data_IF_727776590772
#
_entry.id   IF_727776590772
#
_cell.length_a   1.000
_cell.length_b   1.000
_cell.length_c   1.000
_cell.angle_alpha   90.00
_cell.angle_beta   90.00
_cell.angle_gamma   90.00
#
_symmetry.space_group_name_H-M   'P 1'
#
loop_
_entity.id
_entity.type
_entity.pdbx_description
1 polymer ?
#
# COMPACT_ATOMS: atom_id res chain seq x y z
N UNK A 1 -0.60 -16.24 -32.05
CA UNK A 1 0.37 -16.38 -31.61
C UNK A 1 0.23 -16.01 -30.34
N UNK A 2 0.51 -16.81 -29.42
CA UNK A 2 0.17 -16.73 -27.59
C UNK A 2 1.57 -16.06 -27.27
N UNK A 3 1.57 -14.90 -27.45
CA UNK A 3 2.43 -14.05 -26.34
C UNK A 3 2.72 -14.39 -25.00
N UNK A 4 2.67 -15.52 -24.67
CA UNK A 4 2.89 -16.11 -22.97
C UNK A 4 3.99 -15.52 -22.24
N UNK A 5 4.10 -14.42 -21.71
CA UNK A 5 5.03 -13.69 -21.09
C UNK A 5 5.34 -14.29 -20.20
N UNK A 6 6.78 -15.40 -19.93
CA UNK A 6 7.34 -16.31 -18.99
C UNK A 6 8.06 -15.97 -17.70
N UNK A 7 7.29 -15.59 -16.69
CA UNK A 7 8.03 -15.00 -15.82
C UNK A 7 9.27 -16.58 -14.51
N UNK A 8 10.55 -15.66 -14.82
CA UNK A 8 11.00 -16.92 -13.74
C UNK A 8 10.36 -16.92 -12.34
N UNK A 9 10.32 -18.01 -12.41
CA UNK A 9 9.98 -18.24 -10.55
C UNK A 9 10.43 -17.60 -9.18
N UNK A 10 11.96 -17.18 -9.68
CA UNK A 10 12.40 -16.34 -9.29
C UNK A 10 11.90 -15.16 -9.13
N UNK A 11 11.59 -14.04 -10.38
CA UNK A 11 10.90 -12.91 -10.03
C UNK A 11 9.75 -12.89 -9.28
N UNK A 12 8.67 -14.10 -9.84
CA UNK A 12 7.18 -14.14 -9.08
C UNK A 12 7.27 -14.15 -7.11
N UNK A 13 8.79 -14.89 -6.87
CA UNK A 13 8.70 -15.06 -5.42
C UNK A 13 9.30 -13.75 -4.82
N UNK A 14 10.14 -13.14 -5.80
CA UNK A 14 10.81 -11.66 -5.15
C UNK A 14 9.43 -10.53 -5.10
N UNK A 15 8.54 -10.48 -6.13
CA UNK A 15 7.30 -10.11 -6.28
C UNK A 15 6.52 -10.18 -4.83
N UNK A 16 6.19 -11.68 -4.59
CA UNK A 16 5.36 -12.09 -3.26
C UNK A 16 6.37 -11.31 -1.90
N UNK A 17 7.61 -11.58 -2.08
CA UNK A 17 8.37 -11.11 -0.95
C UNK A 17 7.60 -9.48 -0.50
N UNK A 18 8.03 -8.49 -1.78
CA UNK A 18 7.73 -7.30 -1.71
C UNK A 18 6.39 -7.15 -1.11
N UNK A 19 5.48 -7.43 -1.85
CA UNK A 19 3.81 -7.54 -1.35
C UNK A 19 3.92 -7.56 0.01
N UNK A 20 4.36 -8.29 0.64
CA UNK A 20 3.77 -9.39 2.50
C UNK A 20 4.46 -8.11 2.85
N UNK A 21 6.22 -7.59 2.50
CA UNK A 21 6.48 -6.27 3.44
C UNK A 21 5.57 -5.29 3.22
N UNK A 22 5.36 -4.80 1.93
CA UNK A 22 4.27 -3.97 2.00
C UNK A 22 2.88 -3.78 2.67
N UNK A 23 2.33 -5.42 3.07
CA UNK A 23 1.17 -5.51 3.73
C UNK A 23 1.63 -5.44 5.14
N UNK A 24 2.61 -5.82 5.57
CA UNK A 24 3.36 -5.75 6.73
C UNK A 24 3.30 -3.97 7.76
N UNK A 25 4.00 -3.37 6.40
CA UNK A 25 3.88 -1.65 6.92
C UNK A 25 2.89 -1.21 6.82
N UNK A 26 1.51 -1.58 5.97
CA UNK A 26 0.69 -1.33 6.16
C UNK A 26 0.00 -1.47 7.13
N UNK A 27 0.33 -3.07 7.64
CA UNK A 27 -0.45 -3.09 9.50
C UNK A 27 0.10 -2.43 9.86
N UNK A 28 1.83 -1.89 10.08
CA UNK A 28 2.36 -1.12 10.97
C UNK A 28 1.95 -0.29 11.42
N UNK A 29 1.61 0.31 10.16
CA UNK A 29 0.90 2.32 10.32
C UNK A 29 -0.39 2.36 10.81
N UNK A 30 -1.35 1.12 10.26
CA UNK A 30 -2.35 1.11 10.80
C UNK A 30 -2.38 0.96 12.14
N UNK A 31 -1.86 0.38 13.24
CA UNK A 31 -1.69 -0.07 14.40
C UNK A 31 -0.95 1.20 15.08
N UNK A 32 -0.16 2.01 14.47
CA UNK A 32 0.28 3.21 14.65
C UNK A 32 -0.87 3.87 14.61
N UNK A 33 -1.59 4.54 13.95
CA UNK A 33 -2.68 4.95 13.63
C UNK A 33 -3.76 4.97 14.53
N UNK A 34 -4.39 3.42 15.28
CA UNK A 34 -5.46 3.25 16.09
C UNK A 34 -4.77 3.80 17.02
N UNK A 35 -3.46 3.47 18.18
CA UNK A 35 -2.82 3.89 19.13
C UNK A 35 -3.09 4.73 19.76
N UNK A 36 -2.90 5.66 18.19
CA UNK A 36 -2.33 7.30 18.57
C UNK A 36 -4.16 7.90 18.61
N UNK A 37 -4.89 6.88 17.93
CA UNK A 37 -6.35 7.45 18.56
C UNK A 37 -7.04 6.70 19.86
N UNK A 38 -6.40 6.05 20.64
CA UNK A 38 -6.41 5.15 21.64
C UNK A 38 -5.71 6.16 22.75
N UNK A 39 -5.12 6.88 22.50
CA UNK A 39 -3.72 7.49 23.09
C UNK A 39 -3.61 8.41 24.37
N UNK A 40 -4.57 9.36 23.97
CA UNK A 40 -4.80 10.53 24.34
C UNK A 40 -5.54 10.72 25.97
N UNK A 41 -5.94 9.58 26.63
CA UNK A 41 -7.30 10.00 27.20
C UNK A 41 -6.54 9.43 28.51
N UNK A 42 -5.44 8.80 28.90
CA UNK A 42 -5.01 8.32 30.48
C UNK A 42 -3.44 9.21 30.83
N UNK A 43 -3.28 10.05 30.14
CA UNK A 43 -1.90 10.53 30.45
C UNK A 43 -2.06 12.66 30.74
N UNK A 44 -2.36 13.04 31.75
CA UNK A 44 -2.70 14.27 31.81
C UNK A 44 -1.25 15.50 30.71
N UNK A 45 -1.01 15.10 30.13
CA UNK A 45 -0.39 15.82 29.26
C UNK A 45 -1.08 15.93 28.30
N UNK A 46 -1.62 17.21 27.58
CA UNK A 46 -1.99 17.79 26.78
C UNK A 46 -1.40 17.58 25.52
N UNK A 47 -0.99 16.51 24.97
CA UNK A 47 -0.18 16.43 23.56
C UNK A 47 -0.98 16.27 22.83
N UNK A 48 -1.87 17.48 22.00
CA UNK A 48 -2.66 17.60 20.96
C UNK A 48 -3.71 16.43 21.14
N UNK A 49 -5.11 16.47 21.64
CA UNK A 49 -5.73 15.98 21.63
C UNK A 49 -7.14 16.21 20.26
N UNK A 50 -6.01 16.77 19.44
CA UNK A 50 -6.74 16.86 17.93
C UNK A 50 -5.85 17.18 16.88
N UNK A 51 -4.61 16.06 16.96
CA UNK A 51 -3.85 16.68 15.79
C UNK A 51 -4.06 16.02 14.42
N UNK A 52 -4.79 14.89 14.44
CA UNK A 52 -5.73 14.81 12.96
C UNK A 52 -7.14 14.13 13.88
N UNK A 53 -8.03 14.48 12.71
CA UNK A 53 -9.49 14.56 13.15
C UNK A 53 -9.58 12.81 12.43
N UNK A 54 -10.68 11.90 13.28
CA UNK A 54 -11.10 10.70 13.51
C UNK A 54 -11.74 10.64 11.58
N UNK A 55 -12.11 11.31 11.22
CA UNK A 55 -12.19 11.03 9.52
C UNK A 55 -11.05 10.92 8.81
N UNK A 56 -9.80 11.56 8.96
CA UNK A 56 -8.48 11.76 8.09
C UNK A 56 -8.10 10.41 8.78
N UNK A 57 -7.69 9.88 9.83
CA UNK A 57 -7.47 8.66 10.20
C UNK A 57 -8.09 7.47 9.36
N UNK A 58 -9.47 7.81 9.52
CA UNK A 58 -10.47 6.37 8.94
C UNK A 58 -10.28 6.61 7.66
N UNK A 59 -10.19 7.62 6.48
CA UNK A 59 -9.72 7.80 5.43
C UNK A 59 -7.98 7.01 5.01
N UNK A 60 -7.06 7.50 5.96
CA UNK A 60 -6.58 7.23 5.75
C UNK A 60 -6.05 5.43 6.04
N UNK A 61 -6.77 4.95 6.96
CA UNK A 61 -7.17 3.42 7.31
C UNK A 61 -7.48 2.68 6.18
N UNK A 62 -8.38 3.28 5.61
CA UNK A 62 -9.31 2.78 4.14
C UNK A 62 -8.60 2.60 3.15
N UNK A 63 -7.45 3.85 2.64
CA UNK A 63 -6.89 3.41 1.71
C UNK A 63 -5.26 2.42 1.81
N UNK A 64 -4.96 2.19 2.96
CA UNK A 64 -3.98 0.99 3.52
C UNK A 64 -4.89 -0.07 3.26
N UNK A 65 -6.00 -0.25 3.96
CA UNK A 65 -6.82 -1.28 3.58
C UNK A 65 -6.87 -1.88 2.36
N UNK A 66 -7.02 -0.42 1.40
CA UNK A 66 -7.31 -0.69 0.13
C UNK A 66 -5.98 -1.39 -0.61
N UNK A 67 -5.07 -0.31 -0.52
CA UNK A 67 -3.15 -0.96 -0.99
C UNK A 67 -2.92 -2.27 -0.79
N UNK A 68 -3.72 -3.11 0.54
CA UNK A 68 -3.49 -4.80 1.08
C UNK A 68 -4.50 -5.69 0.15
N UNK A 69 -5.60 -4.89 -0.02
CA UNK A 69 -6.30 -5.55 -0.79
C UNK A 69 -5.39 -6.13 -2.65
N UNK A 70 -5.62 -4.86 -2.71
CA UNK A 70 -4.60 -4.80 -4.31
C UNK A 70 -3.59 -5.37 -4.47
N UNK A 71 -2.37 -5.39 -3.45
CA UNK A 71 -1.44 -6.55 -3.38
C UNK A 71 -1.74 -7.68 -3.16
N UNK A 72 -3.08 -7.77 -2.43
CA UNK A 72 -3.67 -9.60 -2.29
C UNK A 72 -3.97 -10.13 -3.59
N UNK A 73 -4.67 -9.57 -4.09
CA UNK A 73 -5.31 -9.54 -5.87
C UNK A 73 -4.34 -9.44 -6.76
N UNK A 74 -3.70 -8.94 -6.72
CA UNK A 74 -2.26 -8.91 -7.44
C UNK A 74 -1.38 -10.25 -7.34
N UNK A 75 -1.28 -10.62 -5.98
CA UNK A 75 -0.76 -11.80 -5.75
C UNK A 75 -1.42 -13.11 -6.53
N UNK A 76 -2.13 -12.86 -6.09
CA UNK A 76 -3.19 -14.02 -6.32
C UNK A 76 -3.46 -13.96 -8.41
N UNK A 77 -3.03 -13.30 -8.70
CA UNK A 77 -3.12 -13.44 -10.51
C UNK A 77 -1.44 -13.33 -11.06
N UNK A 78 -0.95 -12.59 -10.44
CA UNK A 78 0.77 -12.73 -11.01
C UNK A 78 1.42 -13.80 -11.05
N UNK A 79 1.35 -14.72 -12.06
CA UNK A 79 1.93 -16.21 -11.73
C UNK A 79 3.07 -16.58 -13.31
N UNK A 80 3.46 -18.18 -13.08
CA UNK A 80 4.85 -18.12 -14.03
C UNK A 80 4.35 -17.59 -15.44
N UNK A 81 2.98 -18.27 -15.44
CA UNK A 81 2.34 -18.54 -16.90
C UNK A 81 1.08 -17.56 -16.93
N UNK A 82 0.90 -16.32 -17.52
CA UNK A 82 -0.16 -15.55 -17.71
C UNK A 82 -1.09 -15.50 -19.02
N UNK A 83 -1.95 -15.81 -19.70
CA UNK A 83 -2.96 -15.27 -20.53
C UNK A 83 -3.13 -13.65 -20.86
N UNK A 84 -3.23 -13.48 -22.28
CA UNK A 84 -3.48 -12.36 -22.41
C UNK A 84 -4.93 -11.56 -21.35
N UNK A 85 -6.02 -12.40 -21.42
CA UNK A 85 -6.63 -11.63 -20.10
C UNK A 85 -6.29 -11.67 -18.62
N UNK A 86 -5.77 -12.61 -17.97
CA UNK A 86 -4.85 -12.20 -16.98
C UNK A 86 -3.64 -11.44 -17.10
N UNK A 87 -3.18 -10.60 -17.94
CA UNK A 87 -2.14 -9.97 -18.11
C UNK A 87 -3.49 -8.70 -17.71
N UNK A 88 -4.12 -8.14 -18.38
CA UNK A 88 -5.29 -7.25 -18.58
C UNK A 88 -5.67 -6.77 -17.05
N UNK A 89 -6.30 -8.33 -16.26
CA UNK A 89 -6.59 -8.34 -14.81
C UNK A 89 -5.40 -7.24 -14.34
N UNK A 90 -4.40 -8.17 -14.36
CA UNK A 90 -3.28 -7.55 -13.55
C UNK A 90 -2.55 -6.48 -13.62
N UNK A 91 -3.29 -5.43 -15.05
CA UNK A 91 -2.87 -3.98 -15.80
C UNK A 91 -3.58 -3.33 -14.84
N UNK A 92 -5.29 -3.81 -14.65
CA UNK A 92 -6.19 -2.87 -14.06
C UNK A 92 -6.30 -2.82 -12.54
N UNK A 93 -5.69 -4.22 -11.86
CA UNK A 93 -5.25 -3.67 -10.65
C UNK A 93 -4.20 -3.27 -10.18
N UNK A 94 -2.65 -2.99 -10.83
CA UNK A 94 -1.78 -2.09 -11.27
C UNK A 94 -2.17 -0.40 -10.88
N UNK A 95 -3.35 0.16 -11.75
CA UNK A 95 -3.93 0.89 -11.70
C UNK A 95 -4.66 1.28 -11.09
N UNK A 96 -5.87 0.46 -10.20
CA UNK A 96 -5.98 0.72 -9.00
C UNK A 96 -5.41 0.81 -8.07
N UNK A 97 -4.40 0.13 -8.04
CA UNK A 97 -3.19 0.40 -6.66
C UNK A 97 -2.36 1.87 -7.02
N UNK A 98 -2.21 1.98 -7.91
CA UNK A 98 -1.46 3.27 -8.58
C UNK A 98 -1.89 4.27 -7.73
N UNK A 99 -3.44 4.36 -8.31
CA UNK A 99 -5.03 5.11 -7.85
C UNK A 99 -4.64 5.51 -6.48
N UNK A 100 -5.05 4.30 -5.81
CA UNK A 100 -4.48 3.94 -4.11
C UNK A 100 -3.73 4.96 -3.26
N UNK A 101 -2.47 4.66 -4.19
CA UNK A 101 -1.15 5.32 -3.57
C UNK A 101 -1.60 7.08 -3.66
N UNK A 102 -1.98 7.59 -5.11
CA UNK A 102 -2.39 8.73 -5.24
C UNK A 102 -2.53 9.59 -4.30
N UNK A 103 -3.95 8.63 -4.04
CA UNK A 103 -4.81 9.42 -2.96
C UNK A 103 -4.48 9.68 -1.58
N UNK A 104 -3.55 8.27 -1.48
CA UNK A 104 -2.50 8.14 0.02
C UNK A 104 -1.90 9.40 -0.04
N UNK A 105 -0.45 9.43 -1.09
CA UNK A 105 0.14 10.57 -0.99
C UNK A 105 -0.74 11.90 -0.54
N UNK A 106 -1.71 12.55 -1.32
CA UNK A 106 -2.47 13.58 -1.43
C UNK A 106 -2.73 13.65 0.02
N UNK A 107 -3.32 12.67 0.97
CA UNK A 107 -3.53 12.90 2.28
C UNK A 107 -1.85 12.43 3.30
N UNK A 108 -1.29 12.11 2.99
CA UNK A 108 0.50 12.80 3.15
C UNK A 108 0.28 14.44 3.44
N UNK A 109 0.27 15.02 1.83
CA UNK A 109 0.44 16.75 2.16
C UNK A 109 -0.50 17.63 2.77
N UNK A 110 -2.26 16.73 2.95
CA UNK A 110 -3.20 17.52 3.97
C UNK A 110 -2.57 17.94 4.86
N UNK A 111 -2.12 16.76 5.38
CA UNK A 111 -1.55 16.71 7.07
C UNK A 111 0.29 16.93 7.49
N UNK A 112 0.23 18.32 7.97
CA UNK A 112 1.94 18.11 8.04
C UNK A 112 2.32 17.50 9.51
N UNK A 113 1.39 17.40 10.37
CA UNK A 113 1.99 16.08 11.58
C UNK A 113 1.63 14.79 10.41
N UNK A 114 0.90 14.04 10.30
CA UNK A 114 0.35 13.00 9.42
C UNK A 114 2.33 12.43 8.91
N UNK A 115 2.30 13.62 8.26
CA UNK A 115 3.55 13.38 7.09
C UNK A 115 4.50 13.70 7.58
N UNK A 116 4.80 14.14 8.77
CA UNK A 116 6.18 14.10 9.80
C UNK A 116 6.53 12.97 10.74
N UNK A 117 5.14 12.64 11.51
CA UNK A 117 4.90 11.48 12.45
C UNK A 117 5.07 9.99 11.55
N UNK A 118 4.16 10.23 9.90
CA UNK A 118 4.32 8.70 9.42
C UNK A 118 4.62 8.48 7.82
N UNK A 119 5.17 10.24 7.67
CA UNK A 119 5.66 9.45 5.98
C UNK A 119 6.82 9.12 5.76
N UNK A 120 7.95 8.91 6.83
CA UNK A 120 8.43 7.79 6.42
C UNK A 120 8.47 6.32 6.11
N UNK A 121 7.18 5.91 7.18
CA UNK A 121 6.32 4.35 6.82
C UNK A 121 5.41 4.62 5.45
N UNK A 122 4.80 5.32 4.89
CA UNK A 122 4.20 5.48 3.49
C UNK A 122 5.09 6.36 2.42
N UNK A 123 6.15 6.98 2.61
CA UNK A 123 7.54 6.26 1.60
C UNK A 123 8.01 4.88 1.36
N UNK A 124 8.25 4.28 2.35
CA UNK A 124 8.57 3.18 2.33
C UNK A 124 7.97 2.02 1.57
N UNK A 125 6.17 2.32 2.11
CA UNK A 125 5.35 1.29 1.22
C UNK A 125 5.33 1.94 -0.30
N UNK A 126 5.52 3.16 -0.67
CA UNK A 126 5.56 3.59 -1.94
C UNK A 126 7.16 3.27 -2.43
N UNK A 127 7.89 3.12 -2.08
CA UNK A 127 9.32 2.46 -2.43
C UNK A 127 8.78 1.26 -2.97
N UNK A 128 8.87 0.11 -1.97
CA UNK A 128 8.00 -1.18 -2.57
C UNK A 128 6.83 -1.22 -3.15
N UNK A 129 6.02 -0.68 -3.23
CA UNK A 129 5.44 -0.43 -4.53
C UNK A 129 5.55 -0.22 -5.74
N UNK A 130 6.19 0.40 -5.89
CA UNK A 130 7.14 0.75 -7.41
C UNK A 130 8.01 0.03 -7.85
N UNK A 131 8.86 -0.80 -7.04
CA UNK A 131 9.76 -2.00 -6.97
C UNK A 131 8.63 -3.23 -7.16
N UNK A 132 7.37 -3.30 -7.36
CA UNK A 132 6.60 -4.50 -7.50
C UNK A 132 5.99 -4.14 -8.71
N UNK A 133 5.63 -2.87 -8.79
CA UNK A 133 5.16 -2.59 -10.33
C UNK A 133 6.45 -2.72 -11.78
N UNK A 134 7.57 -1.96 -11.46
CA UNK A 134 9.11 -2.28 -12.16
C UNK A 134 9.24 -3.68 -12.70
N UNK A 135 8.89 -4.55 -11.62
CA UNK A 135 9.00 -6.03 -11.47
C UNK A 135 8.20 -6.73 -12.81
N UNK A 136 6.97 -6.15 -12.77
CA UNK A 136 5.68 -6.62 -13.62
C UNK A 136 5.62 -6.26 -15.26
N UNK A 137 5.51 -6.92 -16.18
CA UNK A 137 5.82 -6.73 -17.64
C UNK A 137 4.36 -6.33 -18.23
N UNK A 138 3.72 -5.11 -17.34
CA UNK A 138 2.58 -4.86 -17.68
C UNK A 138 3.37 -3.32 -18.57
N UNK A 139 3.41 -3.52 -19.66
CA UNK A 139 3.97 -2.21 -20.19
C UNK A 139 2.81 -2.17 -21.95
#
# INVERSE_FOLDING_TARGET
MENSINFSSNAVRSISKLMDKVGATCDQLIGALEVSKDGVSSYGVRITDNAMSTEFVDRVVGYLLLLKKHMFDLRKNVRTHMNFQEQHQVAHIVEHLLETQDKLKAKMIESNYFNNTYGYLVNDIFEMMDAVVRKLPVK
#
